data_IF_926136463514
#
_entry.id   IF_926136463514
#
_cell.length_a   1.000
_cell.length_b   1.000
_cell.length_c   1.000
_cell.angle_alpha   90.00
_cell.angle_beta   90.00
_cell.angle_gamma   90.00
#
_symmetry.space_group_name_H-M   'P 1'
#
loop_
_entity.id
_entity.type
_entity.pdbx_description
1 polymer ?
#
# COMPACT_ATOMS: atom_id res chain seq x y z
N UNK A 1 -16.28 53.73 1.15
CA UNK A 1 -16.02 52.53 1.48
C UNK A 1 -14.06 52.87 2.12
N UNK A 2 -14.26 52.61 3.38
CA UNK A 2 -13.17 53.04 4.04
C UNK A 2 -11.94 52.16 3.75
N UNK A 3 -10.84 52.32 3.98
CA UNK A 3 -9.87 51.41 3.33
C UNK A 3 -9.29 50.25 4.04
N UNK A 4 -9.50 49.86 5.42
CA UNK A 4 -9.75 49.02 6.40
C UNK A 4 -10.90 48.14 5.74
N UNK A 5 -12.33 48.48 5.60
CA UNK A 5 -13.04 47.51 4.59
C UNK A 5 -12.67 46.75 3.49
N UNK A 6 -12.08 47.84 2.16
CA UNK A 6 -11.36 46.58 1.19
C UNK A 6 -10.07 45.91 2.16
N UNK A 7 -9.17 45.98 2.81
CA UNK A 7 -8.30 45.15 2.77
C UNK A 7 -8.68 43.92 3.44
N UNK A 8 -9.75 44.12 4.80
CA UNK A 8 -10.33 43.27 5.07
C UNK A 8 -11.46 42.10 4.28
N UNK A 9 -11.52 42.59 2.94
CA UNK A 9 -12.63 41.46 2.21
C UNK A 9 -11.53 40.88 0.88
N UNK A 10 -10.28 41.74 0.82
CA UNK A 10 -8.84 41.00 0.41
C UNK A 10 -8.54 40.04 0.80
N UNK A 11 -8.03 40.33 2.07
CA UNK A 11 -7.75 39.28 3.38
C UNK A 11 -8.65 38.03 3.17
N UNK A 12 -10.24 37.88 3.40
CA UNK A 12 -11.34 37.01 3.51
C UNK A 12 -10.74 36.20 2.14
N UNK A 13 -10.79 36.96 1.28
CA UNK A 13 -11.07 36.25 -0.34
C UNK A 13 -9.68 35.22 -0.59
N UNK A 14 -8.18 35.61 -0.04
CA UNK A 14 -7.13 35.23 0.17
C UNK A 14 -7.15 33.75 1.04
N UNK A 15 -8.19 33.99 1.95
CA UNK A 15 -7.78 32.87 3.07
C UNK A 15 -9.24 31.48 2.81
N UNK A 16 -9.80 32.03 1.96
CA UNK A 16 -10.42 31.03 1.14
C UNK A 16 -10.25 29.92 -0.14
N UNK A 17 -9.38 30.37 -0.72
CA UNK A 17 -8.58 29.97 -1.66
C UNK A 17 -8.44 28.56 -1.11
N UNK A 18 -7.52 28.10 0.04
CA UNK A 18 -6.98 26.90 0.13
C UNK A 18 -8.08 25.80 0.10
N UNK A 19 -8.88 26.33 0.64
CA UNK A 19 -9.93 25.18 1.11
C UNK A 19 -11.00 24.78 0.33
N UNK A 20 -11.30 25.76 -0.89
CA UNK A 20 -11.91 24.67 -2.07
C UNK A 20 -10.73 23.40 -2.57
N UNK A 21 -9.78 24.18 -2.74
CA UNK A 21 -9.02 23.00 -3.45
C UNK A 21 -8.78 21.94 -2.70
N UNK A 22 -8.42 22.12 -0.99
CA UNK A 22 -8.15 20.60 -0.05
C UNK A 22 -9.12 19.87 -0.49
N UNK A 23 -10.69 19.95 -0.65
CA UNK A 23 -11.56 19.12 -0.65
C UNK A 23 -11.16 17.89 -1.76
N UNK A 24 -10.84 18.21 -2.77
CA UNK A 24 -10.96 17.76 -4.49
C UNK A 24 -10.00 16.50 -4.24
N UNK A 25 -8.44 16.93 -3.75
CA UNK A 25 -7.49 16.43 -3.95
C UNK A 25 -7.33 15.81 -2.30
N UNK A 26 -7.97 15.92 -1.29
CA UNK A 26 -7.91 14.88 -0.07
C UNK A 26 -8.99 13.48 0.17
N UNK A 27 -10.02 14.39 -0.92
CA UNK A 27 -10.71 12.54 -0.89
C UNK A 27 -10.31 11.90 -2.31
N UNK A 28 -9.64 12.57 -3.26
CA UNK A 28 -8.85 11.83 -4.51
C UNK A 28 -8.04 10.83 -3.05
N UNK A 29 -6.84 11.02 -2.61
CA UNK A 29 -5.48 10.64 -1.75
C UNK A 29 -6.47 9.81 -0.62
N UNK A 30 -7.52 9.92 -0.10
CA UNK A 30 -8.49 9.29 0.68
C UNK A 30 -8.88 7.54 0.11
N UNK A 31 -9.64 7.84 -0.94
CA UNK A 31 -10.43 7.17 -1.25
C UNK A 31 -9.33 6.21 -2.29
N UNK A 32 -8.44 6.62 -3.27
CA UNK A 32 -7.63 5.76 -3.41
C UNK A 32 -5.91 5.05 -2.66
N UNK A 33 -6.05 5.63 -1.41
CA UNK A 33 -5.14 4.99 -0.39
C UNK A 33 -5.73 3.58 0.25
N UNK A 34 -7.52 4.06 0.53
CA UNK A 34 -8.24 2.55 0.48
C UNK A 34 -7.80 1.45 -0.33
N UNK A 35 -8.33 2.05 -1.60
CA UNK A 35 -8.58 1.01 -2.59
C UNK A 35 -6.70 0.16 -2.83
N UNK A 36 -5.82 0.59 -3.25
CA UNK A 36 -4.87 0.39 -3.50
C UNK A 36 -3.91 -1.07 -2.24
N UNK A 37 -4.60 -0.24 -0.75
CA UNK A 37 -4.18 -1.31 0.46
C UNK A 37 -4.96 -2.02 0.77
N UNK A 38 -6.32 -2.21 0.13
CA UNK A 38 -7.13 -3.70 -0.30
C UNK A 38 -6.72 -4.55 -1.09
N UNK A 39 -6.33 -4.65 -2.23
CA UNK A 39 -5.63 -4.63 -3.64
C UNK A 39 -4.45 -5.14 -2.75
N UNK A 40 -3.70 -5.14 -2.10
CA UNK A 40 -2.52 -5.27 -1.78
C UNK A 40 -2.82 -6.42 -0.44
N UNK A 41 -3.77 -6.50 0.47
CA UNK A 41 -4.00 -7.11 1.49
C UNK A 41 -5.20 -8.44 0.63
N UNK A 42 -5.58 -8.49 -0.65
CA UNK A 42 -6.06 -9.55 -1.37
C UNK A 42 -5.02 -10.28 -1.68
N UNK A 43 -3.71 -9.61 -2.51
CA UNK A 43 -2.69 -10.24 -3.13
C UNK A 43 -2.07 -11.21 -1.96
N UNK A 44 -1.81 -10.65 -0.85
CA UNK A 44 -1.23 -11.65 0.58
C UNK A 44 -2.17 -12.68 0.93
N UNK A 45 -3.28 -12.60 0.74
CA UNK A 45 -4.61 -13.84 1.44
C UNK A 45 -4.16 -14.87 0.08
N UNK A 46 -4.14 -14.32 -1.11
CA UNK A 46 -3.84 -15.40 -2.54
C UNK A 46 -2.52 -15.64 -2.47
N UNK A 47 -1.62 -15.45 -2.09
CA UNK A 47 -0.22 -15.82 -1.94
C UNK A 47 -0.05 -17.16 -0.80
N UNK A 48 -0.58 -16.85 0.35
CA UNK A 48 -0.88 -17.38 1.70
C UNK A 48 -1.95 -19.06 1.22
N UNK A 49 -2.68 -18.68 0.52
CA UNK A 49 -3.05 -19.76 -0.28
C UNK A 49 -2.05 -20.58 -1.33
N UNK A 50 -2.00 -20.02 -2.20
CA UNK A 50 -0.51 -20.72 -2.99
C UNK A 50 0.64 -21.63 -2.34
N UNK A 51 1.02 -20.57 -1.45
CA UNK A 51 2.10 -21.57 0.00
C UNK A 51 1.61 -22.65 0.25
N UNK A 52 0.30 -22.76 0.83
CA UNK A 52 -0.86 -23.71 1.63
C UNK A 52 -1.01 -24.68 0.32
N UNK A 53 -1.31 -24.48 -0.62
CA UNK A 53 -1.76 -25.10 -1.87
C UNK A 53 -0.01 -25.97 -2.67
N UNK A 54 0.79 -25.40 -2.56
CA UNK A 54 2.15 -25.68 -2.98
C UNK A 54 2.34 -27.11 -2.00
N UNK A 55 2.45 -28.29 -2.02
CA UNK A 55 2.60 -29.15 -0.77
C UNK A 55 3.74 -29.80 -0.88
N UNK A 56 4.95 -29.49 -1.52
CA UNK A 56 6.00 -30.17 -2.06
C UNK A 56 7.82 -29.56 -0.81
N UNK A 57 7.21 -28.96 -0.20
CA UNK A 57 8.70 -28.13 0.59
C UNK A 57 8.31 -27.93 2.05
N UNK A 58 9.30 -28.07 2.99
CA UNK A 58 9.58 -28.36 4.68
C UNK A 58 8.38 -27.25 4.65
N UNK A 59 7.63 -28.05 5.79
CA UNK A 59 6.51 -27.18 7.02
C UNK A 59 7.24 -25.89 7.80
N UNK A 60 8.17 -25.89 7.97
CA UNK A 60 9.17 -24.94 8.66
C UNK A 60 9.29 -23.54 7.80
N UNK A 61 9.98 -24.15 6.62
CA UNK A 61 9.70 -22.80 5.34
C UNK A 61 8.74 -22.15 5.48
N UNK A 62 7.27 -23.01 5.02
CA UNK A 62 5.79 -22.40 5.06
C UNK A 62 5.65 -21.17 6.11
N UNK A 63 5.75 -21.48 6.92
CA UNK A 63 5.04 -20.99 8.13
C UNK A 63 6.36 -20.18 8.84
N UNK A 64 7.29 -20.09 8.27
CA UNK A 64 8.18 -18.54 8.32
C UNK A 64 7.80 -17.93 7.07
N UNK A 65 7.44 -18.20 6.01
CA UNK A 65 6.77 -17.30 4.64
C UNK A 65 6.11 -16.70 4.98
N UNK A 66 4.87 -17.69 5.79
CA UNK A 66 3.52 -16.73 5.85
C UNK A 66 3.46 -15.88 6.97
N UNK A 67 4.44 -16.21 7.70
CA UNK A 67 4.49 -15.00 9.10
C UNK A 67 4.61 -13.72 8.27
N UNK A 68 6.21 -13.42 7.44
CA UNK A 68 6.46 -12.96 6.96
C UNK A 68 5.57 -11.77 6.23
N UNK A 69 4.94 -12.91 5.12
CA UNK A 69 3.78 -12.37 4.15
C UNK A 69 2.84 -11.39 5.39
N UNK A 70 2.18 -11.96 5.68
CA UNK A 70 1.34 -11.59 6.83
C UNK A 70 1.90 -10.01 7.94
N UNK A 71 2.90 -9.98 8.36
CA UNK A 71 3.26 -8.77 8.83
C UNK A 71 3.45 -7.91 8.10
N UNK A 72 3.85 -7.97 6.93
CA UNK A 72 4.54 -6.61 5.92
C UNK A 72 4.19 -7.25 4.44
N UNK A 73 3.35 -7.28 4.36
CA UNK A 73 2.28 -7.37 2.89
C UNK A 73 3.51 -6.87 1.73
N UNK A 74 3.63 -6.08 1.34
CA UNK A 74 4.58 -5.86 0.25
C UNK A 74 6.31 -6.29 0.31
N UNK A 75 6.46 -6.54 1.48
CA UNK A 75 8.04 -6.54 1.41
C UNK A 75 8.09 -8.79 1.77
N UNK A 76 6.82 -9.16 1.99
CA UNK A 76 7.25 -10.75 1.74
C UNK A 76 7.01 -10.89 0.39
N UNK A 77 6.50 -10.09 -0.52
CA UNK A 77 6.35 -10.42 -1.88
C UNK A 77 7.49 -10.21 -2.25
N UNK A 78 7.87 -9.74 -1.88
CA UNK A 78 9.45 -8.98 -2.62
C UNK A 78 10.75 -10.39 -2.26
N UNK A 79 10.88 -10.37 -1.05
CA UNK A 79 11.61 -11.05 -0.35
C UNK A 79 11.15 -13.02 -1.59
N UNK A 80 10.07 -12.93 -1.38
CA UNK A 80 9.36 -14.27 -2.25
C UNK A 80 10.14 -14.27 -3.43
N UNK A 81 10.12 -13.00 -4.40
CA UNK A 81 10.56 -13.06 -5.71
C UNK A 81 12.15 -13.39 -6.10
N UNK A 82 12.55 -12.88 -4.80
CA UNK A 82 14.33 -12.50 -4.70
C UNK A 82 14.84 -13.79 -4.26
N UNK A 83 14.34 -14.53 -3.18
CA UNK A 83 15.00 -15.54 -2.07
C UNK A 83 13.96 -16.89 -1.94
N UNK A 84 12.82 -16.67 -2.42
CA UNK A 84 11.99 -18.40 -2.42
C UNK A 84 12.06 -19.20 -3.78
N UNK A 85 12.26 -17.78 -5.27
CA UNK A 85 12.61 -18.47 -6.28
C UNK A 85 14.25 -18.76 -6.58
N UNK A 86 14.89 -18.68 -6.14
CA UNK A 86 16.21 -18.26 -6.13
C UNK A 86 17.01 -20.34 -5.97
N UNK A 87 16.17 -21.00 -4.97
CA UNK A 87 16.69 -22.44 -4.66
C UNK A 87 16.35 -23.43 -5.61
N UNK A 88 15.82 -23.04 -6.60
CA UNK A 88 15.43 -24.00 -7.94
C UNK A 88 16.57 -24.36 -8.74
N UNK A 89 17.65 -22.97 -8.72
CA UNK A 89 18.94 -23.66 -9.93
C UNK A 89 19.99 -24.46 -9.44
N UNK A 90 19.76 -25.22 -8.28
CA UNK A 90 21.33 -25.93 -8.49
C UNK A 90 21.35 -27.17 -8.28
N UNK A 91 19.95 -27.97 -8.64
CA UNK A 91 20.39 -29.74 -8.86
C UNK A 91 20.28 -29.95 -10.09
N UNK A 92 21.18 -29.95 -11.03
CA UNK A 92 21.49 -30.08 -12.61
C UNK A 92 23.11 -29.69 -12.57
N UNK A 93 24.13 -30.62 -11.89
CA UNK A 93 25.27 -30.98 -12.69
C UNK A 93 26.19 -31.98 -12.08
#
# INVERSE_FOLDING_TARGET
MELPTVLMIFFLGISLIPSVEANMGSVFFATLGGICSLIILVLDVVAIFELFTKGHHDCCGKCVWTLVIFFFPIGGLILYCCCGRSNIGHESV
#
